data_IF_333769658021
#
_entry.id   IF_333769658021
#
_cell.length_a   1.000
_cell.length_b   1.000
_cell.length_c   1.000
_cell.angle_alpha   90.00
_cell.angle_beta   90.00
_cell.angle_gamma   90.00
#
_symmetry.space_group_name_H-M   'P 1'
#
loop_
_entity.id
_entity.type
_entity.pdbx_description
1 polymer ?
#
# COMPACT_ATOMS: atom_id res chain seq x y z
N UNK A 1 -30.43 -37.42 -32.48
CA UNK A 1 -30.32 -35.97 -31.61
C UNK A 1 -29.52 -36.00 -30.51
N UNK A 2 -29.39 -37.15 -29.70
CA UNK A 2 -28.51 -37.11 -28.28
C UNK A 2 -26.72 -36.78 -28.16
N UNK A 3 -26.56 -37.22 -29.67
CA UNK A 3 -24.86 -36.96 -29.79
C UNK A 3 -24.21 -35.70 -29.73
N UNK A 4 -24.50 -35.07 -30.60
CA UNK A 4 -24.56 -33.56 -30.67
C UNK A 4 -24.88 -32.57 -29.65
N UNK A 5 -25.87 -32.76 -28.67
CA UNK A 5 -25.72 -31.99 -27.38
C UNK A 5 -25.00 -32.89 -26.56
N UNK A 6 -24.18 -33.90 -26.37
CA UNK A 6 -23.09 -33.83 -25.58
C UNK A 6 -21.61 -33.23 -25.89
N UNK A 7 -21.78 -32.86 -27.72
CA UNK A 7 -20.36 -32.48 -27.70
C UNK A 7 -20.69 -30.95 -27.86
N UNK A 8 -21.63 -30.08 -27.68
CA UNK A 8 -21.60 -28.85 -27.41
C UNK A 8 -21.89 -28.59 -26.02
N UNK A 9 -22.12 -29.18 -25.17
CA UNK A 9 -21.75 -29.59 -23.96
C UNK A 9 -20.33 -29.46 -23.31
N UNK A 10 -19.56 -30.73 -23.96
CA UNK A 10 -18.14 -30.48 -24.14
C UNK A 10 -17.49 -29.69 -24.58
N UNK A 11 -17.77 -28.78 -25.20
CA UNK A 11 -17.19 -27.92 -25.69
C UNK A 11 -17.42 -26.62 -24.95
N UNK A 12 -18.17 -26.20 -24.30
CA UNK A 12 -18.67 -25.09 -23.35
C UNK A 12 -18.20 -25.24 -22.02
N UNK A 13 -18.33 -26.70 -21.81
CA UNK A 13 -17.46 -26.71 -20.64
C UNK A 13 -15.93 -26.96 -20.33
N UNK A 14 -15.60 -27.17 -21.79
CA UNK A 14 -13.81 -27.36 -22.23
C UNK A 14 -13.49 -25.44 -21.84
N UNK A 15 -13.91 -24.93 -22.56
CA UNK A 15 -14.11 -22.85 -22.84
C UNK A 15 -14.35 -22.88 -21.32
N UNK A 16 -15.19 -22.76 -20.96
CA UNK A 16 -15.62 -22.45 -19.07
C UNK A 16 -14.15 -23.20 -18.32
N UNK A 17 -13.38 -24.31 -18.60
CA UNK A 17 -12.39 -24.63 -17.44
C UNK A 17 -11.16 -23.82 -18.08
N UNK A 18 -10.68 -23.68 -19.38
CA UNK A 18 -9.88 -22.66 -20.00
C UNK A 18 -10.32 -21.62 -19.67
N UNK A 19 -11.39 -20.94 -19.41
CA UNK A 19 -11.28 -19.48 -19.16
C UNK A 19 -10.92 -19.41 -17.37
N UNK A 20 -11.59 -20.42 -16.76
CA UNK A 20 -10.90 -20.73 -15.31
C UNK A 20 -9.64 -20.29 -15.35
N UNK A 21 -8.59 -21.15 -15.80
CA UNK A 21 -7.78 -21.53 -15.66
C UNK A 21 -6.50 -20.09 -16.45
N UNK A 22 -7.27 -19.51 -17.36
CA UNK A 22 -6.54 -18.41 -17.50
C UNK A 22 -6.78 -17.40 -16.50
N UNK A 23 -7.81 -17.15 -15.67
CA UNK A 23 -8.02 -15.96 -14.82
C UNK A 23 -7.42 -16.39 -13.58
N UNK A 24 -6.32 -17.75 -13.40
CA UNK A 24 -5.98 -18.38 -11.83
C UNK A 24 -4.84 -17.88 -12.64
N UNK A 25 -3.87 -17.81 -13.62
CA UNK A 25 -2.85 -17.48 -14.27
C UNK A 25 -2.84 -16.29 -14.04
N UNK A 26 -3.97 -15.39 -14.49
CA UNK A 26 -3.52 -14.05 -14.61
C UNK A 26 -3.56 -13.64 -12.92
N UNK A 27 -4.30 -14.13 -12.06
CA UNK A 27 -4.33 -14.15 -10.69
C UNK A 27 -3.09 -14.22 -9.78
N UNK A 28 -2.46 -15.41 -10.11
CA UNK A 28 -1.20 -14.84 -9.94
C UNK A 28 -0.42 -14.64 -10.46
N UNK A 29 -0.05 -14.35 -11.58
CA UNK A 29 0.82 -13.51 -12.41
C UNK A 29 0.83 -11.82 -11.48
N UNK A 30 -0.57 -11.22 -11.02
CA UNK A 30 -1.08 -10.32 -10.47
C UNK A 30 0.08 -10.10 -9.03
N UNK A 31 -0.80 -11.26 -8.33
CA UNK A 31 0.10 -11.45 -6.79
C UNK A 31 1.70 -11.44 -7.09
N UNK A 32 2.21 -11.77 -7.73
CA UNK A 32 3.22 -11.77 -7.94
C UNK A 32 3.70 -10.22 -8.12
N UNK A 33 3.11 -9.48 -9.25
CA UNK A 33 3.79 -8.61 -9.78
C UNK A 33 3.76 -7.65 -7.96
N UNK A 34 2.24 -7.37 -7.19
CA UNK A 34 2.29 -6.76 -6.62
C UNK A 34 3.19 -7.26 -5.34
N UNK A 35 3.80 -8.27 -5.10
CA UNK A 35 4.80 -8.61 -4.01
C UNK A 35 6.12 -7.96 -4.82
N UNK A 36 6.32 -7.64 -6.19
CA UNK A 36 8.08 -6.93 -6.20
C UNK A 36 7.53 -5.44 -6.06
N UNK A 37 6.54 -5.07 -6.47
CA UNK A 37 6.13 -4.00 -6.09
C UNK A 37 5.89 -3.16 -4.77
N UNK A 38 5.31 -4.33 -4.01
CA UNK A 38 5.99 -3.94 -2.36
C UNK A 38 6.79 -3.16 -2.16
N UNK A 39 8.31 -4.12 -2.38
CA UNK A 39 9.76 -4.08 -2.34
C UNK A 39 10.18 -2.67 -2.72
N UNK A 40 9.80 -2.37 -4.20
CA UNK A 40 9.98 -1.30 -4.75
C UNK A 40 9.23 0.06 -3.97
N UNK A 41 7.64 0.05 -3.15
CA UNK A 41 7.18 0.78 -2.79
C UNK A 41 7.98 1.20 -1.23
N UNK A 42 8.14 0.06 -0.60
CA UNK A 42 9.29 0.26 0.71
C UNK A 42 10.73 1.38 0.22
N UNK A 43 11.46 0.73 -1.17
CA UNK A 43 12.69 1.70 -1.36
C UNK A 43 11.91 3.02 -1.80
N UNK A 44 11.19 3.57 -2.40
CA UNK A 44 10.49 4.89 -2.42
C UNK A 44 10.54 5.57 -1.71
N UNK A 45 9.66 4.82 -0.50
CA UNK A 45 9.38 5.59 0.73
C UNK A 45 10.49 5.81 1.29
N UNK A 46 11.80 4.89 1.59
CA UNK A 46 12.73 4.98 2.15
C UNK A 46 13.57 6.29 2.00
N UNK A 47 13.69 6.41 0.32
CA UNK A 47 14.17 7.88 -0.49
C UNK A 47 13.33 8.79 -0.74
N UNK A 48 12.10 8.81 -0.31
CA UNK A 48 11.46 10.12 -0.83
C UNK A 48 11.26 10.95 0.39
N UNK A 49 10.50 10.34 1.90
CA UNK A 49 10.83 10.62 3.07
C UNK A 49 11.84 11.99 3.55
N UNK A 50 12.84 11.75 3.08
CA UNK A 50 14.05 12.75 3.62
C UNK A 50 14.08 13.81 3.02
N UNK A 51 14.22 13.41 1.61
CA UNK A 51 14.06 14.10 0.30
C UNK A 51 12.83 15.32 0.27
N UNK A 52 11.90 14.92 1.41
CA UNK A 52 10.39 16.06 0.94
C UNK A 52 10.51 16.70 2.37
N UNK A 53 11.63 16.71 3.83
CA UNK A 53 11.62 16.92 4.62
C UNK A 53 11.54 16.26 6.00
N UNK A 54 11.08 15.36 6.05
CA UNK A 54 10.64 14.43 6.60
C UNK A 54 11.53 13.19 6.91
N UNK A 55 11.81 13.85 8.63
CA UNK A 55 12.93 12.71 8.88
C UNK A 55 12.53 11.63 9.71
N UNK A 56 11.82 10.56 8.92
CA UNK A 56 11.09 9.61 9.72
C UNK A 56 12.18 8.38 11.15
N UNK A 57 11.30 8.50 12.31
CA UNK A 57 12.16 7.48 13.30
C UNK A 57 11.45 6.30 13.40
N UNK A 58 10.12 5.96 13.26
CA UNK A 58 9.40 5.32 13.24
C UNK A 58 8.55 5.13 11.61
N UNK A 59 8.34 3.82 10.76
CA UNK A 59 8.30 3.74 9.50
C UNK A 59 7.48 2.23 10.41
N UNK A 60 6.07 2.07 9.87
CA UNK A 60 5.31 0.47 9.78
C UNK A 60 5.99 0.10 8.48
N UNK A 61 5.51 -1.48 8.61
CA UNK A 61 5.85 -2.33 7.10
C UNK A 61 4.69 -1.51 6.36
N UNK A 62 5.04 -1.65 5.21
CA UNK A 62 4.35 -1.04 3.95
C UNK A 62 3.21 -2.21 3.83
N UNK A 63 2.23 -1.79 3.67
CA UNK A 63 0.82 -2.49 3.66
C UNK A 63 0.25 -2.35 2.71
N UNK A 64 0.12 -3.52 1.54
CA UNK A 64 -1.00 -3.21 0.31
C UNK A 64 -2.21 -3.37 0.20
N UNK A 65 -3.03 -2.51 -0.23
CA UNK A 65 -4.51 -2.60 -0.72
C UNK A 65 -4.70 -2.63 -1.99
N UNK A 66 -4.36 -4.23 -2.51
CA UNK A 66 -4.73 -4.16 -3.71
C UNK A 66 -6.34 -4.59 -4.84
N UNK A 67 -6.95 -5.23 -4.15
CA UNK A 67 -8.56 -5.20 -3.87
C UNK A 67 -8.66 -5.62 -5.47
N UNK A 68 -10.10 -5.34 -5.85
CA UNK A 68 -10.27 -5.19 -7.36
C UNK A 68 -9.54 -4.46 -8.23
N UNK A 69 -8.38 -3.43 -7.62
CA UNK A 69 -7.92 -2.42 -8.88
C UNK A 69 -6.74 -2.91 -9.45
N UNK A 70 -6.71 -2.38 -10.23
CA UNK A 70 -6.06 -2.49 -12.01
C UNK A 70 -4.23 -2.31 -11.11
N UNK A 71 -4.34 -0.86 -10.36
CA UNK A 71 -3.35 -0.41 -9.95
C UNK A 71 -3.14 -0.34 -8.28
N UNK A 72 -2.20 -1.85 -7.65
CA UNK A 72 -2.46 -1.23 -6.03
C UNK A 72 -2.09 -0.12 -5.39
N UNK A 73 -2.41 0.17 -4.38
CA UNK A 73 -1.84 1.18 -3.50
C UNK A 73 -1.33 0.43 -2.22
N UNK A 74 -0.07 1.16 -1.81
CA UNK A 74 0.59 0.91 -0.78
C UNK A 74 1.07 1.74 -0.16
N UNK A 75 0.78 1.40 1.49
CA UNK A 75 0.61 2.69 2.49
C UNK A 75 1.40 2.34 3.85
N UNK A 76 1.69 3.31 4.09
CA UNK A 76 2.78 2.99 5.86
C UNK A 76 2.43 4.08 6.43
N UNK A 77 2.84 3.96 8.07
CA UNK A 77 2.16 5.21 8.59
C UNK A 77 3.85 5.52 9.09
N UNK A 78 3.95 6.44 9.18
CA UNK A 78 5.45 6.64 10.46
C UNK A 78 5.32 8.27 11.16
N UNK A 79 6.67 8.60 11.82
CA UNK A 79 6.07 9.67 13.19
C UNK A 79 7.52 10.20 12.70
N UNK A 80 7.34 10.99 12.89
CA UNK A 80 8.75 12.37 12.95
C UNK A 80 9.21 12.93 14.22
N UNK A 81 10.50 13.07 14.56
CA UNK A 81 10.51 13.44 16.06
C UNK A 81 9.46 14.36 16.62
N UNK A 82 9.33 15.66 15.86
CA UNK A 82 8.02 16.29 16.23
C UNK A 82 6.89 15.84 16.79
N UNK A 83 6.27 14.46 15.55
CA UNK A 83 5.17 14.13 16.10
C UNK A 83 5.25 13.63 17.71
N UNK A 84 6.77 12.40 17.88
CA UNK A 84 6.83 12.08 19.31
C UNK A 84 6.62 12.81 20.40
N UNK A 85 7.73 14.26 19.75
CA UNK A 85 7.48 15.24 21.51
C UNK A 85 5.62 15.45 21.80
N UNK A 86 5.39 15.89 20.59
CA UNK A 86 3.91 15.69 20.90
C UNK A 86 2.93 15.06 21.52
N UNK A 87 3.05 14.07 21.21
CA UNK A 87 2.77 12.36 21.77
C UNK A 87 3.30 12.00 22.97
N UNK A 88 4.49 12.31 23.52
CA UNK A 88 4.99 12.41 24.65
C UNK A 88 4.46 13.39 25.85
N UNK A 89 4.43 14.96 25.26
CA UNK A 89 3.44 15.40 26.09
C UNK A 89 2.22 15.10 26.06
N UNK A 90 1.50 14.57 25.43
CA UNK A 90 0.14 14.63 25.27
C UNK A 90 0.11 13.12 26.49
N UNK A 91 0.30 11.81 26.07
CA UNK A 91 0.35 10.57 26.75
C UNK A 91 0.77 11.04 28.17
N UNK A 92 2.03 11.39 28.69
CA UNK A 92 2.53 12.17 30.08
C UNK A 92 1.48 12.64 31.09
N UNK A 93 0.74 13.89 30.28
CA UNK A 93 -0.36 14.42 30.27
C UNK A 93 -1.53 13.92 30.97
N UNK A 94 -1.49 12.92 30.27
CA UNK A 94 -2.72 11.98 30.34
C UNK A 94 -2.42 10.64 31.20
N UNK A 95 -1.16 11.00 32.02
CA UNK A 95 -0.68 9.43 32.98
C UNK A 95 -0.33 8.01 32.23
N UNK A 96 -0.65 7.97 31.06
CA UNK A 96 -0.64 6.68 30.10
C UNK A 96 0.45 6.47 29.25
N UNK A 97 1.59 7.08 29.96
CA UNK A 97 3.04 6.72 28.80
C UNK A 97 3.94 6.23 29.99
N UNK A 98 4.35 4.49 29.07
CA UNK A 98 5.30 4.07 30.35
C UNK A 98 6.78 4.32 30.20
N UNK A 99 7.07 4.71 28.34
CA UNK A 99 8.33 5.13 28.52
C UNK A 99 8.91 6.19 27.27
N UNK A 100 9.69 7.46 26.66
CA UNK A 100 9.56 7.85 25.54
C UNK A 100 9.50 6.98 23.88
N UNK A 101 9.47 5.70 24.17
CA UNK A 101 9.73 4.40 22.77
C UNK A 101 8.53 4.50 22.28
N UNK A 102 7.11 4.57 24.09
CA UNK A 102 5.90 4.26 23.17
C UNK A 102 5.31 5.72 22.16
N UNK A 103 5.80 6.81 22.27
CA UNK A 103 4.97 8.30 21.59
C UNK A 103 4.92 8.15 20.36
N UNK A 104 4.27 6.89 19.71
CA UNK A 104 4.50 6.83 17.98
C UNK A 104 3.28 7.02 17.52
N UNK A 105 2.36 7.19 18.77
CA UNK A 105 0.37 7.28 18.36
C UNK A 105 0.50 8.30 19.52
N UNK A 106 -0.29 9.35 19.57
CA UNK A 106 -1.48 9.40 18.24
C UNK A 106 -1.28 9.97 17.09
N UNK A 107 0.15 11.01 16.98
CA UNK A 107 0.15 12.02 16.38
C UNK A 107 0.91 11.12 15.00
N UNK A 108 0.72 10.88 14.09
CA UNK A 108 2.05 10.65 12.64
C UNK A 108 1.43 10.99 11.19
N UNK A 109 2.10 10.64 10.71
CA UNK A 109 2.04 10.79 8.97
C UNK A 109 1.49 9.32 8.49
N UNK A 110 0.38 9.29 7.67
CA UNK A 110 0.40 8.30 6.46
C UNK A 110 0.90 8.95 5.04
N UNK A 111 2.06 7.73 4.66
CA UNK A 111 2.50 8.17 3.33
C UNK A 111 1.43 6.74 2.30
N UNK A 112 0.99 7.75 1.37
CA UNK A 112 0.25 6.38 -0.04
C UNK A 112 0.94 6.55 -1.10
N UNK A 113 1.72 5.39 -1.53
CA UNK A 113 1.86 5.25 -3.07
C UNK A 113 1.57 4.41 -3.77
N UNK A 114 1.72 4.95 -4.93
CA UNK A 114 0.64 4.62 -5.85
C UNK A 114 1.14 4.63 -7.66
N UNK A 115 1.45 3.50 -8.02
CA UNK A 115 1.68 3.58 -9.75
C UNK A 115 1.14 4.61 -10.59
N UNK A 116 1.65 6.19 -11.41
CA UNK A 116 0.36 6.75 -11.53
C UNK A 116 0.13 6.56 -13.48
N UNK A 117 0.92 5.52 -13.95
CA UNK A 117 1.32 5.32 -15.54
C UNK A 117 1.94 4.11 -15.34
N UNK A 118 1.61 3.31 -16.46
CA UNK A 118 2.96 2.22 -17.17
C UNK A 118 4.33 2.56 -16.83
N UNK A 119 4.89 3.92 -16.82
CA UNK A 119 6.27 4.50 -17.14
C UNK A 119 6.50 4.76 -16.13
N UNK A 120 6.71 3.52 -14.49
CA UNK A 120 7.23 3.89 -13.36
C UNK A 120 7.36 4.74 -12.47
N UNK A 121 6.13 5.74 -12.52
CA UNK A 121 6.56 6.87 -12.49
C UNK A 121 5.46 6.65 -10.98
N UNK A 122 5.81 7.15 -10.25
CA UNK A 122 4.75 6.55 -8.36
C UNK A 122 4.16 8.08 -7.70
N UNK A 123 3.20 8.23 -7.61
CA UNK A 123 2.71 8.91 -6.67
C UNK A 123 2.17 8.81 -5.55
N UNK A 124 3.34 9.45 -4.58
CA UNK A 124 3.50 9.62 -2.94
C UNK A 124 2.63 10.40 -2.53
N UNK A 125 1.85 10.45 -2.04
CA UNK A 125 0.29 11.49 -1.11
C UNK A 125 1.08 11.47 0.33
N UNK A 126 1.50 12.25 1.01
CA UNK A 126 1.95 12.18 2.62
C UNK A 126 0.63 13.37 3.00
N UNK A 127 0.04 12.18 4.09
CA UNK A 127 -0.90 13.43 5.02
C UNK A 127 -0.88 13.02 6.65
N UNK A 128 -1.01 14.14 7.21
CA UNK A 128 -0.97 14.52 8.47
C UNK A 128 -2.22 13.57 9.20
N UNK A 129 -2.29 12.81 10.13
CA UNK A 129 -3.02 12.15 10.91
C UNK A 129 -3.73 13.55 11.57
N UNK A 130 -3.75 15.01 11.75
CA UNK A 130 -4.00 16.18 12.80
C UNK A 130 -4.49 16.90 12.39
N UNK A 131 -3.36 17.68 10.93
CA UNK A 131 -3.95 18.88 10.23
C UNK A 131 -4.78 18.76 9.04
N UNK A 132 -4.58 19.96 8.19
CA UNK A 132 -4.98 19.45 6.74
C UNK A 132 -3.79 19.36 5.81
N UNK A 133 -2.66 19.01 6.29
CA UNK A 133 -1.44 18.58 5.88
C UNK A 133 -1.61 17.15 4.51
N UNK A 134 -1.72 17.53 3.23
CA UNK A 134 -1.58 16.35 2.73
C UNK A 134 -0.96 17.32 1.63
N UNK A 135 0.05 16.27 0.94
CA UNK A 135 0.94 17.09 -0.43
C UNK A 135 1.71 15.63 -1.14
N UNK A 136 1.41 15.84 -2.26
CA UNK A 136 1.20 14.73 -3.56
C UNK A 136 2.84 15.14 -4.14
N UNK A 137 3.55 14.04 -4.03
CA UNK A 137 4.92 14.32 -5.39
C UNK A 137 4.92 13.39 -5.98
N UNK A 138 5.54 13.43 -7.27
CA UNK A 138 5.49 12.90 -8.18
C UNK A 138 7.05 12.11 -8.13
N UNK A 139 7.32 10.88 -8.43
CA UNK A 139 8.90 10.22 -7.96
C UNK A 139 8.81 9.34 -9.02
N UNK A 140 10.19 9.48 -9.91
CA UNK A 140 10.54 8.05 -10.56
C UNK A 140 11.84 7.37 -9.95
#
# INVERSE_FOLDING_TARGET
MVSQKKSILHVVCTFLASLILILCVANAVYDVYVQLENKSAAAILQKSLPKHGFQAKFVESVQTTAGWKLVPTFTAKFTTPSCRKRNYKLLKNAGSIKSERDANLPYYYTVSLSKTNFFDTWSVTIRSSVDDYEKTYNVR
#
